data_IF_817208900167
#
_entry.id   IF_817208900167
#
_cell.length_a   1.000
_cell.length_b   1.000
_cell.length_c   1.000
_cell.angle_alpha   90.00
_cell.angle_beta   90.00
_cell.angle_gamma   90.00
#
_symmetry.space_group_name_H-M   'P 1'
#
loop_
_entity.id
_entity.type
_entity.pdbx_description
1 polymer ?
#
# COMPACT_ATOMS: atom_id res chain seq x y z
N UNK A 1 30.03 8.75 9.24
CA UNK A 1 29.12 8.60 10.25
C UNK A 1 28.41 7.53 9.96
N UNK A 2 28.58 6.25 10.62
CA UNK A 2 27.46 5.30 10.43
C UNK A 2 25.65 5.55 11.17
N UNK A 3 24.97 5.75 9.67
CA UNK A 3 23.51 6.14 10.13
C UNK A 3 22.82 4.75 10.78
N UNK A 4 21.68 5.23 10.93
CA UNK A 4 21.47 3.93 12.00
C UNK A 4 20.62 3.02 11.05
N UNK A 5 20.04 3.78 10.25
CA UNK A 5 19.29 2.83 8.74
C UNK A 5 19.82 3.44 7.93
N UNK A 6 19.73 2.29 6.50
CA UNK A 6 20.51 2.06 5.35
C UNK A 6 19.70 3.08 4.32
N UNK A 7 17.84 4.08 4.76
CA UNK A 7 17.33 4.91 4.15
C UNK A 7 17.51 6.15 4.88
N UNK A 8 19.13 6.11 5.34
CA UNK A 8 19.37 7.78 6.08
C UNK A 8 20.19 8.14 5.59
N UNK A 9 20.92 7.75 4.23
CA UNK A 9 22.03 8.26 3.42
C UNK A 9 21.26 9.10 2.17
N UNK A 10 21.64 10.31 1.89
CA UNK A 10 21.26 10.96 1.60
C UNK A 10 21.96 10.87 0.07
N UNK A 11 22.85 10.34 -0.27
CA UNK A 11 23.67 10.27 -1.51
C UNK A 11 23.22 8.64 -1.88
N UNK A 12 22.29 7.70 -1.68
CA UNK A 12 22.01 6.68 -2.32
C UNK A 12 20.50 6.41 -2.92
N UNK A 13 20.58 6.14 -4.11
CA UNK A 13 18.75 5.64 -4.67
C UNK A 13 19.15 4.20 -4.61
N UNK A 14 18.05 3.92 -4.20
CA UNK A 14 17.89 2.26 -4.36
C UNK A 14 16.79 1.90 -5.37
N UNK A 15 17.39 0.87 -5.80
CA UNK A 15 16.60 0.08 -6.88
C UNK A 15 15.13 -0.10 -6.22
N UNK A 16 13.93 0.01 -6.76
CA UNK A 16 12.34 -0.01 -6.23
C UNK A 16 11.47 1.04 -5.48
N UNK A 17 12.58 2.23 -6.04
CA UNK A 17 12.08 3.82 -5.30
C UNK A 17 12.11 4.29 -6.25
N UNK A 18 10.96 5.29 -6.31
CA UNK A 18 10.53 6.30 -7.31
C UNK A 18 10.55 7.71 -6.76
N UNK A 19 11.05 8.28 -8.39
CA UNK A 19 11.67 9.68 -8.30
C UNK A 19 10.73 10.87 -8.28
N UNK A 20 10.01 11.98 -7.04
CA UNK A 20 8.78 12.22 -6.79
C UNK A 20 9.35 13.08 -7.22
N UNK A 21 9.70 14.44 -7.24
CA UNK A 21 10.16 15.54 -7.09
C UNK A 21 11.69 15.75 -8.02
N UNK A 22 12.36 16.51 -8.94
CA UNK A 22 13.51 17.19 -9.30
C UNK A 22 13.96 16.25 -10.25
N UNK A 23 15.91 16.28 -10.74
CA UNK A 23 16.31 15.19 -11.16
C UNK A 23 17.68 15.09 -10.49
N UNK A 24 18.48 14.20 -11.23
CA UNK A 24 19.59 13.70 -10.30
C UNK A 24 20.65 13.10 -11.52
N UNK A 25 21.78 12.90 -11.64
CA UNK A 25 22.63 12.00 -12.20
C UNK A 25 23.50 11.28 -10.96
N UNK A 26 23.50 9.84 -11.33
CA UNK A 26 24.09 8.88 -10.28
C UNK A 26 24.63 8.16 -11.01
N UNK A 27 25.16 7.11 -10.67
CA UNK A 27 26.36 6.18 -10.86
C UNK A 27 26.06 4.84 -10.17
N UNK A 28 25.41 4.03 -11.32
CA UNK A 28 25.07 2.65 -10.95
C UNK A 28 26.45 1.86 -10.09
N UNK A 29 26.45 1.54 -9.21
CA UNK A 29 27.00 0.69 -8.29
C UNK A 29 26.96 -0.83 -7.97
N UNK A 30 25.72 -1.24 -8.18
CA UNK A 30 24.95 -2.25 -8.33
C UNK A 30 23.84 -2.25 -8.82
N UNK A 31 23.64 -4.10 -9.33
CA UNK A 31 22.47 -3.95 -10.56
C UNK A 31 21.64 -5.68 -10.21
N UNK A 32 20.65 -5.87 -10.65
CA UNK A 32 19.77 -7.00 -10.18
C UNK A 32 20.04 -7.29 -9.08
N UNK A 33 20.22 -8.78 -8.71
CA UNK A 33 20.40 -9.41 -7.67
C UNK A 33 21.16 -9.23 -6.12
N UNK A 34 22.00 -8.20 -7.23
CA UNK A 34 23.43 -7.13 -5.80
C UNK A 34 23.14 -6.48 -5.32
N UNK A 35 21.88 -6.02 -5.90
CA UNK A 35 21.23 -4.72 -5.48
C UNK A 35 20.24 -5.09 -3.86
N UNK A 36 20.13 -4.18 -3.34
CA UNK A 36 19.66 -4.68 -1.69
C UNK A 36 17.95 -5.31 -1.75
N UNK A 37 17.35 -4.46 -2.71
CA UNK A 37 16.21 -4.95 -3.46
C UNK A 37 16.26 -6.09 -4.05
N UNK A 38 17.05 -6.60 -4.68
CA UNK A 38 17.09 -8.37 -5.36
C UNK A 38 17.92 -8.85 -4.31
N UNK A 39 18.21 -8.72 -3.30
CA UNK A 39 18.67 -9.31 -2.00
C UNK A 39 17.63 -10.01 -1.21
N UNK A 40 16.75 -8.88 -1.39
CA UNK A 40 15.43 -9.00 -0.21
C UNK A 40 14.15 -10.08 -1.55
N UNK A 41 14.07 -9.99 -2.84
CA UNK A 41 13.56 -10.45 -3.83
C UNK A 41 14.02 -11.99 -3.61
N UNK A 42 15.61 -12.15 -3.79
CA UNK A 42 16.39 -13.72 -3.26
C UNK A 42 15.38 -13.99 -1.99
N UNK A 43 15.23 -13.96 -0.98
CA UNK A 43 15.25 -13.98 0.20
C UNK A 43 13.34 -14.50 0.42
N UNK A 44 12.44 -13.54 -0.23
CA UNK A 44 11.51 -14.00 -0.62
C UNK A 44 10.84 -15.47 -1.55
N UNK A 45 12.48 -15.37 -2.39
CA UNK A 45 11.71 -16.34 -3.40
C UNK A 45 12.35 -17.65 -2.69
N UNK A 46 13.40 -17.58 -1.92
CA UNK A 46 14.29 -19.12 -0.95
C UNK A 46 13.34 -19.80 -1.31
N UNK A 47 13.46 -21.65 -0.26
CA UNK A 47 13.30 -22.32 -0.31
C UNK A 47 11.80 -22.26 0.54
N UNK A 48 10.63 -23.01 0.05
CA UNK A 48 9.44 -23.64 0.26
C UNK A 48 9.66 -23.78 1.77
N UNK A 49 9.27 -23.07 2.50
CA UNK A 49 8.62 -23.32 4.14
C UNK A 49 8.33 -24.95 4.05
N UNK A 50 8.66 -25.91 4.68
CA UNK A 50 7.78 -27.40 4.46
C UNK A 50 6.88 -26.94 5.38
N UNK A 51 5.83 -27.29 5.13
CA UNK A 51 4.18 -27.26 5.76
C UNK A 51 4.41 -28.52 6.75
N UNK A 52 3.82 -28.36 8.54
CA UNK A 52 3.17 -29.24 8.93
C UNK A 52 2.80 -30.40 7.92
N UNK A 53 1.70 -30.18 7.26
CA UNK A 53 1.38 -31.58 6.48
C UNK A 53 2.53 -32.37 5.84
N UNK A 54 3.25 -31.71 4.96
CA UNK A 54 4.29 -32.35 4.27
C UNK A 54 5.23 -33.26 5.45
N UNK A 55 5.75 -32.79 6.26
CA UNK A 55 6.28 -33.11 7.71
C UNK A 55 5.23 -34.21 8.31
N UNK A 56 3.80 -34.61 8.01
CA UNK A 56 3.42 -35.51 8.42
C UNK A 56 3.57 -36.57 7.01
N UNK A 57 3.41 -36.37 6.65
CA UNK A 57 3.49 -37.17 4.94
C UNK A 57 4.65 -37.77 4.97
N UNK A 58 6.29 -37.22 5.04
CA UNK A 58 7.36 -37.46 5.67
C UNK A 58 7.39 -38.56 7.03
N UNK A 59 6.71 -38.27 7.78
CA UNK A 59 6.83 -38.71 9.16
C UNK A 59 5.94 -40.32 8.62
N UNK A 60 5.14 -40.17 8.45
CA UNK A 60 4.25 -41.53 7.87
C UNK A 60 5.11 -42.59 7.10
N UNK A 61 5.63 -41.99 5.71
CA UNK A 61 6.37 -42.93 5.01
C UNK A 61 7.54 -43.49 5.53
N UNK A 62 8.20 -42.84 6.61
CA UNK A 62 9.30 -43.10 7.14
C UNK A 62 9.06 -44.65 7.99
N UNK A 63 7.68 -44.38 8.66
CA UNK A 63 7.13 -45.79 9.65
C UNK A 63 6.70 -46.37 8.78
N UNK A 64 6.48 -46.15 7.48
CA UNK A 64 6.03 -47.68 6.79
C UNK A 64 7.31 -48.02 6.28
N UNK A 65 8.57 -47.43 5.49
CA UNK A 65 9.60 -47.83 5.82
C UNK A 65 10.06 -48.67 6.19
N UNK A 66 10.49 -48.41 7.74
CA UNK A 66 10.81 -49.03 8.70
C UNK A 66 10.09 -50.31 8.84
N UNK A 67 8.66 -50.14 8.92
CA UNK A 67 7.56 -51.31 8.91
C UNK A 67 8.10 -52.13 7.43
N UNK A 68 8.72 -52.11 6.56
CA UNK A 68 8.68 -52.94 5.47
C UNK A 68 10.35 -53.36 5.80
N UNK A 69 11.33 -52.95 6.38
CA UNK A 69 12.82 -53.07 6.70
C UNK A 69 12.77 -54.34 7.62
N UNK A 70 11.59 -53.96 8.38
CA UNK A 70 11.51 -55.66 9.69
C UNK A 70 10.43 -56.75 8.75
N UNK A 71 9.58 -56.22 8.04
CA UNK A 71 8.62 -57.44 7.38
C UNK A 71 9.04 -58.21 6.49
N UNK A 72 9.92 -57.40 5.34
CA UNK A 72 10.64 -57.86 4.08
C UNK A 72 11.07 -59.35 4.63
N UNK A 73 12.18 -59.14 5.41
CA UNK A 73 13.51 -59.81 5.75
C UNK A 73 12.56 -60.95 6.54
N UNK A 74 11.50 -60.97 7.78
CA UNK A 74 11.17 -61.65 8.15
C UNK A 74 10.48 -63.07 7.22
N UNK A 75 9.50 -61.98 5.82
CA UNK A 75 9.01 -63.06 5.37
C UNK A 75 9.67 -64.11 4.41
N UNK A 76 10.81 -63.50 3.94
CA UNK A 76 11.84 -63.79 2.80
C UNK A 76 12.43 -65.31 3.97
N UNK A 77 13.06 -65.30 5.29
CA UNK A 77 13.60 -66.07 5.84
C UNK A 77 11.89 -67.23 6.21
N UNK A 78 11.20 -66.90 6.67
CA UNK A 78 10.08 -68.03 6.93
C UNK A 78 9.58 -68.41 5.67
N UNK A 79 9.39 -68.15 4.13
CA UNK A 79 9.18 -68.59 3.60
C UNK A 79 10.49 -69.91 2.79
N UNK A 80 11.82 -69.04 3.16
CA UNK A 80 12.71 -69.56 2.30
C UNK A 80 13.15 -70.65 3.19
N UNK A 81 12.68 -71.31 4.14
CA UNK A 81 12.92 -72.14 5.56
C UNK A 81 11.85 -73.21 5.32
N UNK A 82 10.67 -72.41 5.24
CA UNK A 82 9.32 -73.42 5.00
C UNK A 82 9.05 -74.23 3.66
N UNK A 83 9.92 -73.40 2.54
CA UNK A 83 9.83 -73.89 1.40
C UNK A 83 10.26 -74.32 0.37
N UNK A 84 11.89 -74.14 1.23
CA UNK A 84 12.88 -74.54 0.44
C UNK A 84 13.38 -74.10 -0.36
N UNK A 85 12.38 -73.19 -1.01
CA UNK A 85 13.41 -72.47 -2.76
C UNK A 85 13.42 -70.82 -1.89
N UNK A 86 14.62 -70.37 -1.96
CA UNK A 86 15.09 -69.08 -1.56
C UNK A 86 14.43 -67.95 -2.95
N UNK A 87 14.61 -69.03 -4.20
CA UNK A 87 14.39 -67.94 -5.34
C UNK A 87 13.24 -67.27 -5.17
N UNK A 88 12.06 -68.33 -4.78
CA UNK A 88 10.63 -67.88 -4.64
C UNK A 88 10.20 -66.94 -3.45
N UNK A 89 11.39 -67.15 -2.37
CA UNK A 89 11.09 -66.53 -1.11
C UNK A 89 11.09 -65.16 -1.23
N UNK A 90 12.46 -64.75 -2.06
CA UNK A 90 12.99 -63.27 -2.24
C UNK A 90 11.97 -62.90 -3.66
N UNK A 91 11.43 -63.33 -4.21
CA UNK A 91 10.53 -62.51 -6.09
C UNK A 91 9.14 -62.08 -4.61
N UNK A 92 8.92 -62.93 -3.69
CA UNK A 92 7.37 -62.70 -2.99
C UNK A 92 7.99 -61.68 -2.10
N UNK A 93 9.53 -61.47 -1.44
CA UNK A 93 9.89 -60.53 -0.83
C UNK A 93 9.63 -59.54 -1.12
N UNK A 94 10.19 -59.55 -2.19
CA UNK A 94 10.07 -58.13 -3.30
C UNK A 94 8.59 -57.45 -3.55
N UNK A 95 7.63 -58.30 -3.81
CA UNK A 95 6.51 -58.26 -4.11
C UNK A 95 5.91 -57.31 -2.97
N UNK A 96 6.25 -58.02 -1.37
CA UNK A 96 5.59 -57.48 -0.47
C UNK A 96 6.12 -56.45 -0.49
N UNK A 97 7.57 -55.66 -0.87
CA UNK A 97 7.85 -54.74 -0.59
C UNK A 97 7.73 -53.50 -1.45
N UNK A 98 7.45 -53.56 -2.53
CA UNK A 98 6.52 -52.79 -4.07
C UNK A 98 5.52 -52.75 -3.09
N UNK A 99 4.69 -53.55 -2.55
CA UNK A 99 3.26 -53.74 -2.58
C UNK A 99 2.54 -52.72 -0.90
N UNK A 100 4.08 -52.59 -0.41
CA UNK A 100 3.83 -51.68 1.22
C UNK A 100 4.33 -49.90 0.45
N UNK A 101 5.20 -49.84 -0.50
CA UNK A 101 5.61 -48.40 -0.75
C UNK A 101 4.37 -47.85 -1.16
N UNK A 102 4.60 -46.64 -0.23
CA UNK A 102 2.70 -45.55 -0.56
C UNK A 102 3.03 -44.62 -1.92
N UNK A 103 3.21 -45.75 -2.60
CA UNK A 103 3.21 -44.48 -4.01
C UNK A 103 2.50 -43.89 -4.45
N UNK A 104 0.86 -44.02 -4.03
CA UNK A 104 0.22 -43.51 -4.59
C UNK A 104 -0.16 -42.01 -3.28
N UNK A 105 0.43 -42.14 -2.34
CA UNK A 105 0.55 -40.82 -1.58
C UNK A 105 0.68 -39.92 -1.71
N UNK A 106 1.80 -39.21 -2.44
CA UNK A 106 2.08 -38.30 -3.33
C UNK A 106 1.22 -37.91 -4.42
N UNK A 107 0.93 -38.58 -5.11
CA UNK A 107 -0.11 -38.19 -6.26
C UNK A 107 -1.41 -38.02 -5.96
N UNK A 108 -2.31 -38.64 -4.71
CA UNK A 108 -3.09 -38.06 -4.09
C UNK A 108 -3.23 -36.79 -3.77
N UNK A 109 -2.34 -36.38 -2.94
CA UNK A 109 -1.73 -34.98 -2.17
C UNK A 109 -1.59 -33.98 -3.22
N UNK A 110 -1.07 -34.54 -4.72
CA UNK A 110 -0.63 -33.12 -5.38
C UNK A 110 -2.11 -33.37 -6.15
N UNK A 111 -2.63 -34.41 -6.45
CA UNK A 111 -4.09 -34.33 -7.69
C UNK A 111 -4.90 -33.16 -6.30
N UNK A 112 -5.20 -33.38 -5.43
CA UNK A 112 -6.14 -32.33 -4.08
C UNK A 112 -5.41 -31.03 -4.26
N UNK A 113 -4.31 -30.88 -3.84
CA UNK A 113 -3.90 -29.25 -4.44
C UNK A 113 -3.87 -28.95 -5.60
N UNK A 114 -3.81 -29.61 -6.61
CA UNK A 114 -3.56 -29.16 -7.98
C UNK A 114 -5.29 -28.29 -8.27
N UNK A 115 -6.18 -29.78 -7.79
CA UNK A 115 -7.70 -29.10 -7.54
C UNK A 115 -7.91 -27.73 -6.56
N UNK A 116 -7.42 -27.73 -5.39
CA UNK A 116 -7.57 -26.38 -4.61
C UNK A 116 -7.16 -25.58 -5.20
N UNK A 117 -6.24 -25.47 -6.29
CA UNK A 117 -5.41 -24.06 -6.84
C UNK A 117 -6.61 -23.51 -7.84
N UNK A 118 -7.05 -24.89 -8.96
CA UNK A 118 -7.85 -24.20 -9.56
C UNK A 118 -8.86 -23.71 -9.13
N UNK A 119 -9.86 -24.63 -8.11
CA UNK A 119 -10.83 -23.71 -7.39
C UNK A 119 -10.29 -22.26 -6.63
N UNK A 120 -9.17 -22.11 -6.75
CA UNK A 120 -8.81 -20.25 -5.59
C UNK A 120 -8.95 -19.89 -7.30
N UNK A 121 -8.25 -20.49 -8.34
CA UNK A 121 -8.34 -19.30 -9.85
C UNK A 121 -9.42 -19.28 -9.99
N UNK A 122 -10.92 -19.67 -10.23
CA UNK A 122 -12.08 -19.37 -10.37
C UNK A 122 -12.51 -18.16 -9.63
N UNK A 123 -11.88 -17.52 -8.09
CA UNK A 123 -11.94 -17.22 -7.45
C UNK A 123 -10.68 -15.53 -7.13
N UNK A 124 -10.25 -15.45 -8.78
CA UNK A 124 -9.75 -14.74 -8.94
C UNK A 124 -8.13 -14.88 -8.33
N UNK A 125 -7.55 -16.01 -7.43
CA UNK A 125 -6.61 -15.98 -6.92
C UNK A 125 -5.39 -16.95 -7.41
N UNK A 126 -4.41 -16.70 -7.93
CA UNK A 126 -3.34 -17.18 -8.66
C UNK A 126 -2.49 -17.59 -7.07
N UNK A 127 -2.25 -19.23 -6.98
CA UNK A 127 -1.38 -19.66 -6.33
C UNK A 127 -0.19 -20.17 -7.03
N UNK A 128 1.09 -19.66 -6.55
CA UNK A 128 2.79 -19.93 -7.38
C UNK A 128 3.17 -21.55 -6.35
N UNK A 129 2.82 -21.00 -5.42
CA UNK A 129 3.43 -22.55 -4.46
C UNK A 129 1.89 -23.69 -4.04
N UNK A 130 1.96 -24.80 -4.42
CA UNK A 130 0.94 -25.44 -4.37
C UNK A 130 0.65 -26.07 -2.65
N UNK A 131 1.87 -25.96 -2.65
CA UNK A 131 2.45 -26.53 -1.07
C UNK A 131 1.49 -25.21 0.18
N UNK A 132 1.25 -23.86 -0.56
CA UNK A 132 0.88 -22.83 0.60
C UNK A 132 -0.44 -23.06 0.62
N UNK A 133 -1.16 -24.15 0.24
CA UNK A 133 -2.99 -23.91 0.22
C UNK A 133 -2.88 -24.57 1.56
N UNK A 134 -2.37 -25.43 1.94
CA UNK A 134 -2.55 -26.00 3.70
C UNK A 134 -2.23 -25.63 4.54
N UNK A 135 -1.55 -24.47 4.34
CA UNK A 135 -1.02 -23.15 5.35
C UNK A 135 -2.48 -22.65 5.38
N UNK A 136 -3.55 -22.27 4.63
CA UNK A 136 -4.61 -21.24 4.71
C UNK A 136 -5.65 -21.81 5.98
N UNK A 137 -5.62 -23.16 5.72
CA UNK A 137 -6.64 -24.09 6.61
C UNK A 137 -5.95 -24.30 7.89
N UNK A 138 -4.71 -23.79 8.26
CA UNK A 138 -4.16 -23.99 9.86
C UNK A 138 -3.53 -22.60 10.01
N UNK A 139 -4.18 -21.54 9.61
CA UNK A 139 -3.70 -20.10 9.90
C UNK A 139 -4.48 -19.44 11.20
N UNK A 140 -3.54 -18.97 11.92
CA UNK A 140 -4.31 -18.60 13.08
C UNK A 140 -4.39 -16.92 13.42
N UNK A 141 -3.20 -16.20 12.41
CA UNK A 141 -2.88 -14.98 12.20
C UNK A 141 -2.72 -14.44 10.90
N UNK A 142 -3.60 -13.49 10.26
CA UNK A 142 -3.30 -13.09 8.89
C UNK A 142 -3.11 -11.49 9.32
N UNK A 143 -1.50 -11.40 8.38
CA UNK A 143 -1.13 -9.63 8.32
C UNK A 143 -0.91 -9.59 7.02
N UNK A 144 -1.93 -8.34 7.00
CA UNK A 144 -2.32 -7.77 5.70
C UNK A 144 -1.68 -6.21 5.63
N UNK A 145 -1.52 -5.73 4.57
CA UNK A 145 -1.53 -4.43 3.96
C UNK A 145 -3.12 -4.16 4.01
N UNK A 146 -2.65 -2.51 3.95
CA UNK A 146 -3.98 -1.36 4.46
C UNK A 146 -4.36 -1.42 2.98
N UNK A 147 -3.20 -0.51 2.03
CA UNK A 147 -3.41 0.02 1.25
C UNK A 147 -3.52 -0.88 -0.04
N UNK A 148 -4.14 -0.61 -0.86
CA UNK A 148 -4.57 -1.33 -2.10
C UNK A 148 -4.94 -2.90 -1.78
N UNK A 149 -4.98 -3.47 -0.65
CA UNK A 149 -5.45 -4.65 -0.12
C UNK A 149 -6.48 -4.67 0.64
N UNK A 150 -6.78 -4.33 1.42
CA UNK A 150 -8.32 -4.15 1.81
C UNK A 150 -8.76 -2.82 1.73
N UNK A 151 -8.09 -1.70 0.68
CA UNK A 151 -8.72 -0.42 0.79
C UNK A 151 -8.49 -0.79 -1.22
N UNK A 152 -9.66 0.29 -1.91
CA UNK A 152 -9.59 0.56 -2.85
C UNK A 152 -8.22 0.96 -3.60
N UNK A 153 -7.69 0.98 -4.69
CA UNK A 153 -6.42 1.85 -5.05
C UNK A 153 -7.05 3.22 -5.49
N UNK A 154 -8.04 3.41 -4.93
CA UNK A 154 -8.36 5.02 -5.04
C UNK A 154 -8.89 5.77 -3.71
N UNK A 155 -8.45 6.99 -3.47
CA UNK A 155 -8.75 7.67 -2.80
C UNK A 155 -9.87 8.44 -3.01
N UNK A 156 -11.03 8.98 -1.95
CA UNK A 156 -11.92 9.97 -2.14
C UNK A 156 -11.53 11.25 -1.65
N UNK A 157 -12.07 12.44 -1.68
CA UNK A 157 -12.14 13.18 -1.12
C UNK A 157 -13.52 13.51 -0.86
N UNK A 158 -13.88 13.23 0.84
CA UNK A 158 -14.54 13.41 1.55
C UNK A 158 -15.42 14.93 1.85
N UNK A 159 -14.82 15.37 2.18
CA UNK A 159 -14.63 17.09 2.48
C UNK A 159 -13.86 18.01 2.36
N UNK A 160 -14.17 18.93 2.30
CA UNK A 160 -13.60 20.33 2.03
C UNK A 160 -14.09 21.53 2.49
N UNK A 161 -13.55 21.64 4.23
CA UNK A 161 -13.89 22.36 5.30
C UNK A 161 -13.18 23.47 5.35
N UNK A 162 -14.07 24.82 5.55
CA UNK A 162 -13.32 25.83 5.61
C UNK A 162 -12.94 26.03 7.37
N UNK A 163 -11.99 27.16 7.59
CA UNK A 163 -11.64 27.22 8.92
C UNK A 163 -12.30 26.62 10.11
N UNK A 164 -13.93 27.30 9.74
CA UNK A 164 -15.04 26.92 10.88
C UNK A 164 -15.28 25.34 10.80
N UNK A 165 -14.89 24.40 9.72
CA UNK A 165 -15.04 23.18 9.86
C UNK A 165 -16.32 22.88 9.42
N UNK A 166 -16.71 23.77 8.21
CA UNK A 166 -18.30 23.63 7.35
C UNK A 166 -17.61 23.41 6.07
N UNK A 167 -18.80 23.05 5.14
CA UNK A 167 -18.34 22.36 3.48
C UNK A 167 -18.26 24.11 2.85
N UNK A 168 -17.03 24.41 2.42
CA UNK A 168 -16.84 25.63 1.18
C UNK A 168 -16.08 24.65 -0.15
N UNK A 169 -16.72 25.34 -1.30
CA UNK A 169 -16.09 25.32 -2.62
C UNK A 169 -15.05 26.14 -2.87
N UNK A 170 -14.90 27.06 -1.80
CA UNK A 170 -13.77 28.00 -2.36
C UNK A 170 -12.55 27.29 -1.58
N UNK A 171 -12.73 26.28 -0.80
CA UNK A 171 -11.22 25.64 -0.46
C UNK A 171 -11.14 24.31 -1.60
N UNK A 172 -12.04 23.75 -2.11
CA UNK A 172 -11.86 23.06 -3.43
C UNK A 172 -11.33 23.46 -4.23
N UNK A 173 -11.79 25.20 -4.84
CA UNK A 173 -11.47 25.47 -5.68
C UNK A 173 -9.53 25.67 -5.31
N UNK A 174 -9.03 26.40 -4.72
CA UNK A 174 -7.88 26.05 -4.14
C UNK A 174 -7.13 24.94 -4.38
N UNK A 175 -7.55 23.83 -3.77
CA UNK A 175 -7.03 22.67 -3.81
C UNK A 175 -6.89 21.99 -5.53
N UNK A 176 -8.16 22.50 -6.47
CA UNK A 176 -7.48 22.53 -7.68
C UNK A 176 -7.09 22.78 -7.97
N UNK A 177 -6.98 24.23 -7.82
CA UNK A 177 -5.64 25.05 -8.65
C UNK A 177 -4.05 24.76 -8.17
N UNK A 178 -3.93 24.14 -6.69
CA UNK A 178 -2.86 23.46 -6.94
C UNK A 178 -2.66 22.55 -7.19
N UNK A 179 -3.43 21.54 -7.51
CA UNK A 179 -3.31 19.61 -7.91
C UNK A 179 -3.46 19.79 -9.20
N UNK A 180 -3.88 20.79 -10.15
CA UNK A 180 -4.11 20.53 -11.48
C UNK A 180 -3.08 21.13 -12.18
N UNK A 181 -2.27 22.40 -11.79
CA UNK A 181 -1.00 23.28 -12.03
C UNK A 181 0.25 22.77 -11.75
N UNK A 182 -0.06 21.93 -10.78
CA UNK A 182 1.60 21.11 -10.49
C UNK A 182 2.23 20.69 -11.52
N UNK A 183 3.39 20.38 -11.99
CA UNK A 183 4.07 18.97 -12.53
C UNK A 183 4.37 18.10 -12.44
N UNK A 184 4.70 16.74 -13.33
CA UNK A 184 5.06 16.07 -12.51
C UNK A 184 4.12 15.16 -12.37
N UNK A 185 3.89 13.85 -11.76
CA UNK A 185 3.16 12.66 -11.22
C UNK A 185 2.30 13.00 -10.28
N UNK A 186 0.80 13.06 -10.83
CA UNK A 186 -0.02 13.64 -10.05
C UNK A 186 -0.81 12.18 -8.95
N UNK A 187 -0.88 12.41 -7.77
CA UNK A 187 -1.03 11.61 -6.54
C UNK A 187 -2.82 10.93 -6.75
N UNK A 188 -2.84 10.18 -6.23
CA UNK A 188 -4.18 9.46 -6.29
C UNK A 188 -4.95 10.92 -5.26
N UNK A 189 -4.40 11.49 -4.17
CA UNK A 189 -5.17 12.72 -3.49
C UNK A 189 -5.38 13.50 -4.58
N UNK A 190 -4.79 14.02 -5.24
CA UNK A 190 -4.62 14.98 -6.34
C UNK A 190 -5.96 14.65 -7.42
N UNK A 191 -5.90 13.54 -7.75
CA UNK A 191 -6.84 13.08 -8.58
C UNK A 191 -8.25 12.94 -8.20
N UNK A 192 -8.21 12.55 -7.13
CA UNK A 192 -9.37 12.72 -5.92
C UNK A 192 -9.95 14.31 -5.82
N UNK A 193 -9.15 15.42 -5.63
CA UNK A 193 -9.42 16.69 -5.78
C UNK A 193 -9.93 17.44 -7.43
N UNK A 194 -9.64 16.83 -8.35
CA UNK A 194 -9.78 17.25 -9.58
C UNK A 194 -11.64 16.24 -10.10
N UNK A 195 -11.17 15.20 -9.54
CA UNK A 195 -12.68 14.69 -10.17
C UNK A 195 -13.81 14.89 -9.23
N UNK A 196 -13.67 15.44 -7.63
CA UNK A 196 -14.06 16.17 -7.05
C UNK A 196 -14.85 17.58 -7.64
N UNK A 197 -13.76 18.15 -8.11
CA UNK A 197 -14.21 19.38 -8.43
C UNK A 197 -14.76 19.48 -9.71
N UNK A 198 -14.51 18.50 -10.65
CA UNK A 198 -15.56 18.21 -11.86
C UNK A 198 -16.82 17.71 -11.63
N UNK A 199 -16.58 17.27 -10.95
CA UNK A 199 -18.36 16.65 -10.18
C UNK A 199 -19.04 17.95 -9.86
N UNK A 200 -18.62 18.40 -9.21
CA UNK A 200 -19.52 19.93 -8.58
C UNK A 200 -19.33 21.12 -9.38
N UNK A 201 -18.77 21.09 -10.75
CA UNK A 201 -18.52 22.06 -11.78
C UNK A 201 -19.90 22.53 -12.07
N UNK A 202 -21.20 21.54 -12.11
CA UNK A 202 -22.57 21.51 -12.83
C UNK A 202 -23.37 22.41 -11.75
N UNK A 203 -23.08 22.14 -10.29
CA UNK A 203 -23.62 22.75 -9.54
C UNK A 203 -23.04 24.03 -8.72
N UNK A 204 -21.65 24.55 -8.63
CA UNK A 204 -21.26 25.59 -8.49
C UNK A 204 -20.48 26.45 -9.56
N UNK A 205 -21.18 27.69 -10.12
CA UNK A 205 -20.25 28.45 -11.01
C UNK A 205 -18.97 28.94 -10.79
N UNK A 206 -18.58 29.43 -9.35
CA UNK A 206 -17.09 29.18 -9.06
C UNK A 206 -15.91 28.48 -9.53
N UNK A 207 -16.54 27.06 -9.99
CA UNK A 207 -15.76 25.80 -9.94
C UNK A 207 -15.23 25.41 -11.53
N UNK A 208 -16.26 26.34 -12.56
CA UNK A 208 -16.45 26.23 -13.75
C UNK A 208 -15.22 27.02 -14.26
N UNK A 209 -14.51 26.49 -15.77
CA UNK A 209 -13.16 27.03 -16.17
C UNK A 209 -12.29 27.49 -15.79
N UNK A 210 -11.78 26.59 -14.58
CA UNK A 210 -11.05 26.95 -13.49
C UNK A 210 -9.47 26.98 -14.68
N UNK A 211 -9.40 25.75 -15.30
CA UNK A 211 -8.22 25.14 -16.38
C UNK A 211 -7.98 26.53 -17.17
N UNK A 212 -9.09 27.45 -18.05
CA UNK A 212 -9.24 28.46 -18.44
C UNK A 212 -9.05 29.39 -18.30
N UNK A 213 -9.49 30.16 -17.11
CA UNK A 213 -9.11 30.70 -16.31
C UNK A 213 -7.89 31.47 -15.97
N UNK A 214 -7.04 30.40 -15.18
CA UNK A 214 -6.15 30.96 -14.37
C UNK A 214 -4.44 29.95 -15.47
N UNK A 215 -3.68 30.56 -15.21
CA UNK A 215 -2.50 30.13 -16.01
C UNK A 215 -1.38 29.83 -15.02
N UNK A 216 -0.72 28.81 -14.96
CA UNK A 216 0.49 28.64 -14.18
C UNK A 216 1.74 29.51 -14.69
N UNK A 217 2.23 30.56 -13.60
CA UNK A 217 3.16 30.90 -13.64
C UNK A 217 4.71 30.26 -13.15
N UNK A 218 4.68 29.29 -12.00
CA UNK A 218 5.64 28.91 -11.05
C UNK A 218 5.15 27.68 -10.05
N UNK A 219 6.07 27.66 -9.43
CA UNK A 219 5.64 26.51 -8.82
C UNK A 219 6.53 25.73 -8.05
N UNK A 220 6.67 25.48 -6.65
CA UNK A 220 7.85 25.38 -5.07
C UNK A 220 7.46 23.62 -5.11
N UNK A 221 7.96 22.86 -5.82
CA UNK A 221 7.74 21.29 -5.58
C UNK A 221 7.73 20.58 -4.18
N UNK A 222 7.13 19.55 -3.83
CA UNK A 222 7.11 19.12 -2.71
C UNK A 222 8.35 18.82 -2.33
N UNK A 223 8.61 19.13 -1.23
CA UNK A 223 9.84 18.37 -0.39
C UNK A 223 9.17 17.80 1.20
N UNK A 224 9.90 16.37 1.15
CA UNK A 224 9.67 15.71 2.51
C UNK A 224 9.71 16.07 3.78
N UNK A 225 10.94 17.52 3.83
CA UNK A 225 11.04 18.18 5.07
C UNK A 225 10.26 18.93 5.24
N UNK A 226 9.69 19.90 4.24
CA UNK A 226 8.25 20.90 4.41
C UNK A 226 7.32 20.51 4.10
N UNK A 227 6.94 18.97 3.98
CA UNK A 227 5.77 18.64 3.67
C UNK A 227 4.75 18.97 3.36
N UNK A 228 4.80 20.20 1.98
CA UNK A 228 3.92 20.52 1.52
C UNK A 228 4.70 21.23 -0.47
N UNK A 229 3.76 21.72 -0.96
CA UNK A 229 4.02 21.96 -2.56
C UNK A 229 2.80 22.88 -2.77
N UNK A 230 3.30 24.25 -3.48
CA UNK A 230 3.27 25.42 -3.57
C UNK A 230 2.84 25.89 -5.45
N UNK A 231 1.54 26.30 -5.75
CA UNK A 231 1.54 26.58 -7.02
C UNK A 231 1.51 27.96 -7.53
N UNK A 232 1.97 28.54 -7.88
CA UNK A 232 1.87 30.07 -8.36
C UNK A 232 1.17 29.99 -9.63
N UNK A 233 -0.37 30.86 -9.73
CA UNK A 233 -1.15 30.85 -10.65
C UNK A 233 -1.55 32.25 -11.19
N UNK A 234 -1.72 33.13 -12.16
CA UNK A 234 -2.21 34.51 -12.40
C UNK A 234 -3.18 33.91 -13.29
N UNK A 235 -4.24 34.93 -12.83
CA UNK A 235 -5.67 35.06 -13.43
C UNK A 235 -5.67 36.01 -14.48
N UNK A 236 -6.54 36.55 -15.66
CA UNK A 236 -6.92 37.22 -16.44
C UNK A 236 -6.35 38.42 -16.82
N UNK A 237 -6.75 38.99 -15.37
CA UNK A 237 -6.73 40.62 -14.93
C UNK A 237 -4.82 40.52 -14.09
N UNK A 238 -4.03 39.42 -14.83
CA UNK A 238 -2.83 39.51 -14.41
C UNK A 238 -2.39 39.46 -12.77
N UNK A 239 -3.09 39.30 -11.55
CA UNK A 239 -2.89 38.62 -10.21
C UNK A 239 -2.50 37.66 -9.77
N UNK A 240 -1.35 37.45 -9.51
CA UNK A 240 -0.64 36.54 -9.63
C UNK A 240 -1.32 35.53 -7.49
N UNK A 241 -1.68 34.99 -7.19
CA UNK A 241 -1.47 33.95 -6.36
C UNK A 241 -1.00 32.69 -5.92
N UNK A 242 -0.10 32.59 -5.14
CA UNK A 242 0.14 31.28 -4.61
C UNK A 242 -0.61 30.53 -4.20
N UNK A 243 -1.24 29.18 -4.01
CA UNK A 243 -1.77 28.16 -3.13
C UNK A 243 -0.80 27.10 -2.84
N UNK A 244 -0.87 26.66 -1.64
CA UNK A 244 0.10 26.01 -0.80
C UNK A 244 -0.93 24.80 -0.57
N UNK A 245 -0.61 23.30 -0.41
CA UNK A 245 -1.17 22.37 0.02
C UNK A 245 -0.33 21.52 1.00
N UNK A 246 -0.42 20.91 2.12
CA UNK A 246 0.05 20.11 3.03
C UNK A 246 -0.29 19.71 3.96
N UNK A 247 0.75 19.09 4.82
CA UNK A 247 0.54 18.73 6.01
C UNK A 247 -0.14 19.96 7.12
N UNK A 248 -1.38 19.85 8.02
CA UNK A 248 -1.93 20.45 8.84
C UNK A 248 -1.06 20.91 9.22
N UNK A 249 -0.47 20.48 10.06
CA UNK A 249 0.56 21.12 11.23
C UNK A 249 1.60 22.08 10.57
N UNK A 250 2.70 21.84 9.76
CA UNK A 250 3.42 22.09 9.00
C UNK A 250 2.83 23.29 7.82
N UNK A 251 1.30 23.65 7.45
CA UNK A 251 0.72 24.75 7.05
C UNK A 251 0.61 25.81 8.19
N UNK A 252 -0.01 25.47 9.17
CA UNK A 252 -0.36 26.32 10.45
C UNK A 252 1.01 26.95 11.14
N UNK A 253 2.10 26.41 10.53
CA UNK A 253 3.57 27.14 10.88
C UNK A 253 3.97 27.98 9.62
N UNK A 254 3.18 28.16 8.74
CA UNK A 254 3.73 29.19 8.00
C UNK A 254 2.29 30.26 7.64
N UNK A 255 1.16 29.66 8.46
CA UNK A 255 0.01 30.84 8.46
C UNK A 255 0.16 31.56 9.42
N UNK A 256 0.09 33.30 9.07
CA UNK A 256 -0.13 33.72 10.24
C UNK A 256 -1.54 34.53 10.39
N UNK A 257 -2.40 34.40 8.93
CA UNK A 257 -3.87 34.73 8.89
C UNK A 257 -4.73 33.33 8.71
N UNK A 258 -5.69 33.86 8.72
CA UNK A 258 -6.76 32.58 8.36
C UNK A 258 -7.90 33.44 7.86
N UNK A 259 -9.08 32.46 7.01
CA UNK A 259 -10.27 33.44 6.55
C UNK A 259 -10.84 32.33 6.91
N UNK A 260 -11.70 33.57 8.03
CA UNK A 260 -13.35 33.38 8.42
C UNK A 260 -14.49 34.11 7.65
N UNK A 261 -15.53 33.13 6.85
CA UNK A 261 -16.59 33.43 6.70
C UNK A 261 -16.65 34.68 5.87
N UNK A 262 -15.87 34.62 4.96
CA UNK A 262 -14.56 35.89 3.90
C UNK A 262 -13.67 36.66 4.23
N UNK A 263 -13.50 36.71 5.58
CA UNK A 263 -12.95 38.19 6.23
C UNK A 263 -11.40 37.66 6.33
N UNK A 264 -10.58 37.66 6.26
CA UNK A 264 -9.16 37.39 6.67
C UNK A 264 -8.56 38.23 8.18
N UNK A 265 -8.66 37.53 8.95
CA UNK A 265 -8.60 37.73 10.20
C UNK A 265 -6.83 37.18 10.79
N UNK A 266 -5.98 37.51 11.86
CA UNK A 266 -4.83 36.96 11.91
C UNK A 266 -5.43 35.62 13.00
N UNK A 267 -4.25 34.18 12.57
CA UNK A 267 -4.27 32.99 13.15
C UNK A 267 -4.30 33.07 14.41
N UNK A 268 -5.33 33.48 15.57
CA UNK A 268 -5.00 33.10 17.23
C UNK A 268 -5.11 31.64 17.94
N UNK A 269 -4.31 31.77 18.58
CA UNK A 269 -3.98 30.24 18.94
C UNK A 269 -5.44 29.67 19.04
N UNK A 270 -6.87 29.97 19.95
CA UNK A 270 -7.48 29.72 19.79
C UNK A 270 -8.25 29.21 18.55
N UNK A 271 -8.39 29.89 17.63
CA UNK A 271 -8.50 29.09 16.12
C UNK A 271 -7.75 28.27 15.34
N UNK A 272 -6.51 28.61 15.78
CA UNK A 272 -5.44 27.15 15.67
C UNK A 272 -6.11 25.85 16.40
N UNK A 273 -5.77 25.86 18.09
CA UNK A 273 -6.62 24.55 18.48
C UNK A 273 -7.56 23.97 18.52
N UNK A 274 -8.51 25.02 17.90
CA UNK A 274 -9.77 24.29 17.24
C UNK A 274 -9.70 23.55 15.90
N UNK A 275 -8.95 24.19 14.65
CA UNK A 275 -8.57 23.60 14.00
C UNK A 275 -7.52 22.06 14.28
N UNK A 276 -6.94 22.22 15.12
CA UNK A 276 -6.12 20.83 15.38
C UNK A 276 -7.53 19.67 15.76
N UNK A 277 -7.84 20.41 16.67
CA UNK A 277 -9.29 19.40 17.46
C UNK A 277 -10.05 18.29 16.55
N UNK A 278 -10.33 19.62 15.32
CA UNK A 278 -11.30 18.84 14.35
C UNK A 278 -10.42 18.03 13.63
N UNK A 279 -9.20 18.60 13.00
CA UNK A 279 -8.47 17.86 12.30
C UNK A 279 -8.09 16.08 13.27
N UNK A 280 -8.13 15.98 14.16
CA UNK A 280 -7.29 15.11 15.32
C UNK A 280 -8.84 13.76 15.10
N UNK A 281 -9.99 14.84 15.01
CA UNK A 281 -11.50 13.92 15.04
C UNK A 281 -11.47 13.35 13.83
N UNK A 282 -11.02 14.04 13.09
CA UNK A 282 -11.09 13.00 11.34
C UNK A 282 -10.18 12.28 11.28
N UNK A 283 -8.80 12.62 11.76
CA UNK A 283 -7.76 11.55 11.67
C UNK A 283 -8.22 10.07 12.54
N UNK A 284 -9.22 10.24 13.43
CA UNK A 284 -9.24 9.29 14.55
C UNK A 284 -10.22 8.22 13.86
N UNK A 285 -11.19 9.09 12.66
CA UNK A 285 -12.32 8.18 11.93
C UNK A 285 -11.70 8.22 11.01
N UNK A 286 -10.43 8.18 10.41
CA UNK A 286 -9.28 7.36 9.45
C UNK A 286 -9.17 8.02 8.02
N UNK A 287 -9.74 9.39 8.11
CA UNK A 287 -9.63 10.46 6.98
C UNK A 287 -7.88 10.81 7.31
N UNK A 288 -7.58 11.05 5.92
CA UNK A 288 -6.18 11.94 5.55
C UNK A 288 -6.76 13.20 5.69
N UNK A 289 -5.74 14.30 6.31
CA UNK A 289 -6.31 15.55 6.58
C UNK A 289 -5.21 16.61 5.78
N UNK A 290 -5.40 17.33 4.88
CA UNK A 290 -4.47 18.29 4.49
C UNK A 290 -5.21 19.48 4.05
N UNK A 291 -4.49 20.31 4.68
CA UNK A 291 -4.66 22.15 4.93
C UNK A 291 -4.36 22.78 3.64
N UNK A 292 -4.96 23.53 2.97
CA UNK A 292 -4.71 23.94 2.24
C UNK A 292 -4.75 26.09 2.50
N UNK A 293 -3.61 26.87 2.09
CA UNK A 293 -3.81 28.08 2.30
C UNK A 293 -2.91 29.12 1.20
N UNK A 294 -2.88 30.41 1.28
CA UNK A 294 -3.30 31.15 -0.05
C UNK A 294 -2.09 32.67 0.46
N UNK A 295 -1.50 32.66 -0.48
CA UNK A 295 -0.91 34.57 -0.50
C UNK A 295 -1.13 34.96 -2.02
N UNK A 296 -1.96 36.15 -2.05
CA UNK A 296 -1.80 37.40 -3.17
C UNK A 296 -0.81 37.75 -3.51
N UNK A 297 -0.13 38.38 -4.95
CA UNK A 297 1.01 38.79 -5.13
C UNK A 297 2.06 38.52 -4.25
N UNK A 298 2.31 37.07 -4.06
CA UNK A 298 3.45 36.58 -3.27
C UNK A 298 4.84 37.74 -3.31
N UNK A 299 5.65 37.77 -5.03
CA UNK A 299 6.73 37.83 -5.31
C UNK A 299 6.68 39.03 -6.52
N UNK A 300 7.31 39.47 -7.22
CA UNK A 300 7.09 39.87 -8.51
C UNK A 300 7.55 38.40 -9.84
N UNK A 301 6.93 38.41 -10.95
CA UNK A 301 7.02 36.83 -11.73
C UNK A 301 8.38 36.78 -11.96
N UNK A 302 9.17 35.63 -11.52
CA UNK A 302 10.11 35.15 -11.92
C UNK A 302 11.05 34.73 -10.47
N UNK A 303 10.38 35.93 -9.45
CA UNK A 303 11.49 35.57 -8.36
C UNK A 303 10.88 34.65 -7.13
N UNK A 304 9.73 33.99 -7.35
CA UNK A 304 8.93 33.34 -6.37
C UNK A 304 10.02 32.01 -5.59
N UNK A 305 9.98 31.39 -4.92
CA UNK A 305 10.86 30.81 -4.04
C UNK A 305 10.02 30.49 -2.54
N UNK A 306 11.30 29.26 -1.85
CA UNK A 306 10.50 29.29 -0.41
C UNK A 306 10.27 29.91 0.34
N UNK A 307 11.03 31.25 0.41
CA UNK A 307 10.92 32.59 0.89
C UNK A 307 9.80 32.63 1.24
N UNK A 308 8.88 32.64 -0.10
CA UNK A 308 7.09 33.44 -0.14
C UNK A 308 6.52 32.55 0.55
N UNK A 309 6.68 31.23 0.98
CA UNK A 309 5.88 29.86 1.90
C UNK A 309 5.87 30.72 3.78
N UNK A 310 5.59 31.88 3.88
CA UNK A 310 5.47 32.90 4.75
C UNK A 310 4.30 34.13 4.67
N UNK A 311 3.52 34.00 6.32
CA UNK A 311 2.56 34.72 6.34
C UNK A 311 1.31 34.62 5.36
N UNK A 312 1.08 33.39 5.53
CA UNK A 312 -0.10 32.55 4.26
C UNK A 312 -1.23 32.72 5.33
N UNK A 313 -2.58 33.07 4.12
CA UNK A 313 -3.92 33.02 4.91
C UNK A 313 -4.45 31.53 4.36
N UNK A 314 -4.72 30.84 5.92
CA UNK A 314 -5.12 29.74 5.71
C UNK A 314 -6.42 29.60 5.54
N UNK A 315 -6.65 28.77 4.19
CA UNK A 315 -8.00 28.65 3.96
C UNK A 315 -9.04 27.86 4.19
N UNK A 316 -8.76 26.38 4.89
CA UNK A 316 -9.47 25.61 5.29
C UNK A 316 -8.28 24.02 4.78
N UNK A 317 -9.04 22.71 4.81
CA UNK A 317 -8.62 21.69 4.84
C UNK A 317 -9.29 20.41 3.97
N UNK A 318 -8.75 19.61 3.40
CA UNK A 318 -9.35 18.56 3.04
C UNK A 318 -9.11 17.19 3.71
N UNK A 319 -9.89 16.48 3.68
CA UNK A 319 -10.58 15.45 4.29
C UNK A 319 -10.38 14.52 3.06
N UNK A 320 -9.81 13.27 2.66
CA UNK A 320 -9.66 11.81 2.18
C UNK A 320 -9.79 10.67 2.93
N UNK A 321 -10.98 10.20 2.20
CA UNK A 321 -10.66 8.49 2.75
C UNK A 321 -10.22 7.75 2.03
N UNK A 322 -9.55 6.68 2.14
CA UNK A 322 -9.05 5.20 1.56
C UNK A 322 -10.43 4.16 1.97
N UNK A 323 -11.80 3.88 0.59
CA UNK A 323 -12.53 3.15 0.73
C UNK A 323 -12.21 1.98 0.69
N UNK A 324 -13.12 1.14 1.42
CA UNK A 324 -12.27 -0.32 2.12
C UNK A 324 -12.98 -1.19 0.59
N UNK A 325 -12.18 -1.69 0.27
CA UNK A 325 -12.46 -3.32 -0.62
C UNK A 325 -14.35 -3.86 -0.05
N UNK A 326 -15.56 -3.68 -0.82
CA UNK A 326 -16.72 -4.56 -0.51
C UNK A 326 -16.49 -6.13 0.20
N UNK A 327 -15.02 -6.87 -0.79
CA UNK A 327 -14.77 -7.73 -0.37
C UNK A 327 -14.14 -7.94 1.35
N UNK A 328 -13.56 -6.90 1.89
CA UNK A 328 -12.94 -6.87 2.72
C UNK A 328 -14.16 -6.77 3.95
N UNK A 329 -15.56 -5.54 3.81
CA UNK A 329 -16.60 -6.21 4.67
C UNK A 329 -16.89 -7.98 4.64
N UNK A 330 -16.82 -8.45 3.93
CA UNK A 330 -17.15 -10.10 3.67
C UNK A 330 -16.37 -10.72 4.59
N UNK A 331 -14.85 -10.37 4.68
CA UNK A 331 -13.94 -11.14 5.54
C UNK A 331 -14.50 -10.52 7.27
N UNK A 332 -14.36 -9.03 7.66
CA UNK A 332 -14.72 -9.14 8.50
C UNK A 332 -16.14 -9.49 9.23
N UNK A 333 -16.87 -10.18 8.30
CA UNK A 333 -18.40 -10.48 8.83
C UNK A 333 -18.54 -12.29 8.26
N UNK A 334 -17.53 -12.65 8.06
CA UNK A 334 -17.39 -14.21 7.91
C UNK A 334 -17.10 -14.98 9.67
N UNK A 335 -17.62 -16.52 9.47
CA UNK A 335 -17.13 -16.91 10.72
C UNK A 335 -16.02 -17.30 10.94
N UNK A 336 -14.89 -17.01 9.74
CA UNK A 336 -13.40 -17.39 10.15
C UNK A 336 -12.62 -16.01 10.73
N UNK A 337 -13.76 -15.00 11.21
CA UNK A 337 -13.21 -13.78 11.89
C UNK A 337 -13.45 -13.86 13.54
N UNK A 338 -14.77 -14.84 13.50
CA UNK A 338 -15.99 -15.30 14.46
C UNK A 338 -14.59 -16.11 15.46
N UNK A 339 -13.95 -17.25 14.53
CA UNK A 339 -13.72 -18.50 15.11
C UNK A 339 -12.30 -17.89 15.82
N UNK A 340 -11.88 -16.63 15.69
CA UNK A 340 -10.70 -16.33 16.50
C UNK A 340 -10.60 -15.43 17.34
N UNK A 341 -11.45 -15.52 18.14
CA UNK A 341 -12.08 -14.77 19.62
C UNK A 341 -11.59 -15.79 20.50
#
# INVERSE_FOLDING_TARGET
PHKDSVTDYTNIAFMGSNVISESATAVVICVGDHTLFGSMAAAVAGEAVETSFTKGVNAVSWVLIRFMLVMVPLVFFVNGITKGDWLEAFLFGISIAVGLTPEMLPMIVTTCLAKGAVSMSKKQTIVKNLNSIQNFGAMDILCTDKTGTLTQDKVVLEYHLNVNGEDDTRVLRHAYLNSYFQTGYKNLMDLAIIHKTEEMEAADKRLIDLSETYVKVDEIPFDFKRRRLSTVVQDKNGKTQMVTKGAVEEMLSICSFAECDGHVQPLRDEVRSRILKTVDGLNEKGFRVLAIAQKSNPSPVGAFGVKDECDMVLIGYLAFLDPPKESTCLLYTSDAADEAR
#
